data_IF_259527203952
#
_entry.id   IF_259527203952
#
_cell.length_a   1.000
_cell.length_b   1.000
_cell.length_c   1.000
_cell.angle_alpha   90.00
_cell.angle_beta   90.00
_cell.angle_gamma   90.00
#
_symmetry.space_group_name_H-M   'P 1'
#
loop_
_entity.id
_entity.type
_entity.pdbx_description
1 polymer ?
#
# COMPACT_ATOMS: atom_id res chain seq x y z
N UNK A 1 -6.42 11.48 13.69
CA UNK A 1 -5.53 10.76 14.03
C UNK A 1 -5.31 10.32 14.96
N UNK A 2 -5.77 9.22 14.85
CA UNK A 2 -5.64 8.08 15.68
C UNK A 2 -4.42 7.06 16.12
N UNK A 3 -3.84 7.05 16.85
CA UNK A 3 -2.62 5.86 17.79
C UNK A 3 -3.26 5.92 18.85
N UNK A 4 -3.86 4.54 19.13
CA UNK A 4 -4.19 3.59 20.01
C UNK A 4 -3.19 2.89 20.49
N UNK A 5 -2.46 2.42 21.25
CA UNK A 5 -1.63 1.20 21.97
C UNK A 5 -2.27 0.48 22.76
N UNK A 6 -2.37 -0.72 22.52
CA UNK A 6 -3.19 -1.52 23.36
C UNK A 6 -2.92 -3.13 22.45
N UNK A 7 -1.54 -3.74 22.80
CA UNK A 7 -1.52 -5.59 23.11
C UNK A 7 -1.93 -6.11 21.60
N UNK A 8 -1.83 -5.53 20.37
CA UNK A 8 -2.20 -5.93 19.15
C UNK A 8 -1.13 -5.08 18.13
N UNK A 9 -0.42 -5.68 17.43
CA UNK A 9 0.42 -5.25 16.68
C UNK A 9 -0.38 -4.85 14.98
N UNK A 10 -1.24 -4.68 15.10
CA UNK A 10 -2.24 -4.75 14.14
C UNK A 10 -2.14 -3.39 13.57
N UNK A 11 -1.24 -2.24 12.54
CA UNK A 11 -1.39 -1.31 12.31
C UNK A 11 -2.27 -1.40 11.11
N UNK A 12 -3.56 -1.68 10.98
CA UNK A 12 -4.14 -1.83 9.52
C UNK A 12 -4.78 -0.43 8.97
N UNK A 13 -4.38 0.82 9.59
CA UNK A 13 -4.36 1.79 9.14
C UNK A 13 -4.04 2.85 7.75
N UNK A 14 -2.89 1.69 6.98
CA UNK A 14 -2.29 2.10 5.75
C UNK A 14 -2.69 1.33 4.63
N UNK A 15 -3.59 0.50 4.99
CA UNK A 15 -4.27 -0.11 3.83
C UNK A 15 -5.00 0.60 2.62
N UNK A 16 -4.75 0.80 1.38
CA UNK A 16 -5.42 1.57 0.45
C UNK A 16 -4.39 2.62 0.27
N UNK A 17 -3.40 3.17 1.43
CA UNK A 17 -2.49 3.95 0.47
C UNK A 17 -1.56 4.10 -0.05
N UNK A 18 -0.92 4.82 -0.96
CA UNK A 18 0.57 4.36 -1.83
C UNK A 18 1.56 4.91 -1.09
N UNK A 19 1.99 3.70 -2.48
CA UNK A 19 3.79 3.21 -2.13
C UNK A 19 4.03 4.44 -3.18
N UNK A 20 4.96 5.56 -3.02
CA UNK A 20 5.42 6.37 -3.83
C UNK A 20 6.82 5.55 -3.95
N UNK A 21 7.52 6.03 -4.91
CA UNK A 21 8.69 5.25 -5.91
C UNK A 21 9.22 6.66 -6.84
N UNK A 22 10.56 6.90 -6.56
CA UNK A 22 11.20 8.22 -7.51
C UNK A 22 11.26 7.55 -9.16
N UNK A 23 11.12 7.97 -9.86
CA UNK A 23 11.06 7.84 -11.16
C UNK A 23 11.71 8.66 -11.97
N UNK A 24 12.39 8.92 -13.07
CA UNK A 24 13.19 9.76 -14.30
C UNK A 24 13.13 11.20 -14.05
N UNK A 25 11.53 11.49 -13.71
CA UNK A 25 11.42 12.96 -13.56
C UNK A 25 10.60 13.66 -12.56
N UNK A 26 9.54 12.46 -11.93
CA UNK A 26 8.70 12.82 -11.12
C UNK A 26 8.35 11.79 -9.86
N UNK A 27 7.60 11.67 -8.55
CA UNK A 27 7.16 10.60 -7.92
C UNK A 27 6.47 9.83 -8.26
N UNK A 28 6.00 8.16 -8.67
CA UNK A 28 4.98 7.86 -8.91
C UNK A 28 4.06 6.77 -7.83
N UNK A 29 3.25 6.84 -8.28
CA UNK A 29 2.41 5.37 -7.32
C UNK A 29 2.60 4.22 -7.88
N UNK A 30 3.49 3.70 -7.27
CA UNK A 30 4.16 2.03 -7.79
C UNK A 30 2.91 1.32 -7.04
N UNK A 31 2.41 1.80 -6.19
CA UNK A 31 1.88 0.21 -5.18
C UNK A 31 0.59 0.88 -4.34
N UNK A 32 -0.30 0.09 -3.98
CA UNK A 32 -1.42 0.54 -3.05
C UNK A 32 -1.42 -0.45 -1.69
N UNK A 33 -1.04 -0.45 -0.66
CA UNK A 33 -1.05 -0.99 0.25
C UNK A 33 -2.21 -2.14 0.59
N UNK A 34 -1.65 -3.43 0.59
CA UNK A 34 -2.71 -4.57 0.79
C UNK A 34 -2.60 -5.07 1.62
N UNK A 35 -1.62 -5.65 2.06
CA UNK A 35 -1.98 -6.52 3.86
C UNK A 35 -0.07 -6.97 4.29
N UNK A 36 0.23 -7.02 5.70
CA UNK A 36 1.42 -7.08 5.91
C UNK A 36 1.08 -8.32 6.96
N UNK A 37 2.25 -8.43 7.39
CA UNK A 37 2.28 -9.69 8.54
C UNK A 37 1.10 -9.60 9.48
N UNK A 38 0.46 -10.55 10.06
CA UNK A 38 -1.01 -10.52 10.86
C UNK A 38 0.28 -10.78 12.16
N UNK A 39 1.28 -11.18 12.69
CA UNK A 39 2.25 -10.91 13.53
C UNK A 39 2.54 -9.24 13.54
N UNK A 40 2.01 -8.61 12.83
CA UNK A 40 2.26 -7.39 13.03
C UNK A 40 3.18 -6.62 12.25
N UNK A 41 3.12 -5.01 12.16
CA UNK A 41 3.77 -4.29 11.12
C UNK A 41 5.32 -4.31 11.97
N UNK A 42 6.60 -4.21 10.65
CA UNK A 42 7.74 -4.47 10.98
C UNK A 42 8.37 -5.75 11.11
N UNK A 43 7.57 -6.69 11.13
CA UNK A 43 8.27 -8.16 10.77
C UNK A 43 9.06 -8.75 10.26
N UNK A 44 10.48 -9.09 10.77
CA UNK A 44 10.96 -9.29 10.22
C UNK A 44 10.93 -10.35 9.09
N UNK A 45 11.51 -9.97 7.54
CA UNK A 45 11.44 -11.02 6.80
C UNK A 45 9.96 -11.14 6.14
N UNK A 46 8.75 -10.27 6.58
CA UNK A 46 7.40 -10.21 6.07
C UNK A 46 7.73 -8.81 6.04
N UNK A 47 7.89 -8.44 4.53
CA UNK A 47 7.58 -7.19 3.92
C UNK A 47 6.28 -6.99 3.89
N UNK A 48 6.04 -5.65 3.64
CA UNK A 48 4.34 -5.26 3.01
C UNK A 48 4.26 -5.68 2.26
N UNK A 49 3.29 -6.16 1.64
CA UNK A 49 2.94 -6.82 0.19
C UNK A 49 1.20 -5.56 -0.62
N UNK A 50 1.93 -5.09 -1.30
CA UNK A 50 1.11 -4.03 -2.27
C UNK A 50 0.39 -4.65 -3.72
N UNK A 51 -0.35 -4.07 -4.22
CA UNK A 51 -1.17 -4.29 -5.04
C UNK A 51 -0.23 -3.21 -6.01
N UNK A 52 0.26 -3.92 -7.61
CA UNK A 52 1.08 -3.82 -8.46
C UNK A 52 0.09 -2.31 -9.06
N UNK A 53 0.29 -1.21 -9.06
CA UNK A 53 -0.33 -0.30 -10.02
C UNK A 53 -0.57 -0.20 -11.37
N UNK A 54 0.99 -0.60 -11.94
CA UNK A 54 1.26 -0.60 -13.25
C UNK A 54 0.25 -2.07 -13.85
N UNK A 55 -0.33 -3.26 -13.17
CA UNK A 55 -0.96 -3.90 -13.91
C UNK A 55 -2.63 -3.41 -13.84
N UNK A 56 -2.92 -2.45 -13.33
CA UNK A 56 -4.27 -2.00 -13.44
C UNK A 56 -4.30 -0.88 -14.10
N UNK A 57 -3.14 -0.38 -14.60
CA UNK A 57 -3.46 0.99 -15.46
C UNK A 57 -4.43 0.38 -16.52
N UNK A 58 -4.77 -0.21 -17.75
CA UNK A 58 -5.98 -0.20 -18.57
C UNK A 58 -6.79 -0.09 -17.79
N UNK A 59 -7.43 -1.02 -16.53
CA UNK A 59 -8.74 -1.33 -15.95
C UNK A 59 -9.12 0.41 -15.56
N UNK A 60 -8.10 1.03 -14.43
CA UNK A 60 -8.24 2.25 -14.24
C UNK A 60 -8.66 3.11 -15.30
N UNK A 61 -8.39 3.21 -16.43
CA UNK A 61 -8.60 3.95 -17.35
C UNK A 61 -9.89 3.55 -18.29
N UNK A 62 -9.67 2.07 -17.96
CA UNK A 62 -11.38 2.20 -18.36
C UNK A 62 -12.51 2.57 -17.56
N UNK A 63 -12.11 2.43 -16.64
CA UNK A 63 -13.69 2.93 -15.48
C UNK A 63 -13.49 4.56 -15.15
N UNK A 64 -12.24 5.07 -15.22
CA UNK A 64 -12.62 6.52 -16.01
C UNK A 64 -12.98 7.17 -16.77
N UNK A 65 -13.08 6.32 -17.88
CA UNK A 65 -13.53 6.89 -19.57
C UNK A 65 -15.50 6.31 -19.51
N UNK A 66 -15.74 5.56 -18.32
CA UNK A 66 -17.31 5.56 -18.33
C UNK A 66 -17.63 6.28 -17.66
#
# INVERSE_FOLDING_TARGET
WGALGGEGLEVSGDSGGPLNCPSEEHWEVAGIVSFGSALGCNTRRKPTVFTRVSAFIDWINEVLSN
#
